data_IF_760772065635
#
_entry.id   IF_760772065635
#
_cell.length_a   1.000
_cell.length_b   1.000
_cell.length_c   1.000
_cell.angle_alpha   90.00
_cell.angle_beta   90.00
_cell.angle_gamma   90.00
#
_symmetry.space_group_name_H-M   'P 1'
#
loop_
_entity.id
_entity.type
_entity.pdbx_description
1 polymer ?
#
# COMPACT_ATOMS: atom_id res chain seq x y z
N UNK A 1 -7.13 45.91 -65.74
CA UNK A 1 -7.74 45.03 -64.41
C UNK A 1 -7.86 43.58 -64.93
N UNK A 2 -7.58 42.30 -64.39
CA UNK A 2 -7.58 42.47 -62.34
C UNK A 2 -6.53 40.99 -62.29
N UNK A 3 -5.98 41.63 -61.44
CA UNK A 3 -4.85 40.38 -60.69
C UNK A 3 -5.51 39.77 -59.86
N UNK A 4 -5.92 38.40 -59.66
CA UNK A 4 -6.72 37.90 -59.09
C UNK A 4 -5.41 37.34 -57.52
N UNK A 5 -5.19 37.50 -56.95
CA UNK A 5 -4.01 37.11 -55.55
C UNK A 5 -4.84 36.10 -55.48
N UNK A 6 -4.08 34.29 -55.38
CA UNK A 6 -4.95 33.71 -54.64
C UNK A 6 -3.73 33.34 -53.39
N UNK A 7 -4.44 33.75 -52.10
CA UNK A 7 -3.77 33.71 -50.83
C UNK A 7 -3.82 31.90 -50.67
N UNK A 8 -2.85 31.29 -50.73
CA UNK A 8 -2.63 29.93 -49.62
C UNK A 8 -3.30 30.45 -48.42
N UNK A 9 -4.30 29.63 -48.01
CA UNK A 9 -4.91 29.46 -46.80
C UNK A 9 -4.41 28.53 -45.78
N UNK A 10 -3.13 28.46 -45.20
CA UNK A 10 -2.46 27.55 -44.46
C UNK A 10 -3.38 27.58 -43.31
N UNK A 11 -4.03 26.26 -43.29
CA UNK A 11 -4.64 25.31 -42.12
C UNK A 11 -3.47 25.09 -41.26
N UNK A 12 -2.89 25.83 -40.32
CA UNK A 12 -2.67 25.66 -39.00
C UNK A 12 -3.30 24.57 -37.87
N UNK A 13 -3.03 23.09 -38.71
CA UNK A 13 -3.45 22.13 -37.96
C UNK A 13 -3.04 22.07 -36.43
N UNK A 14 -2.83 23.20 -35.47
CA UNK A 14 -2.32 23.28 -34.04
C UNK A 14 -2.69 21.29 -33.74
N UNK A 15 -2.10 21.02 -33.32
CA UNK A 15 -1.81 20.02 -32.98
C UNK A 15 -1.42 20.33 -31.61
N UNK A 16 -2.58 20.66 -30.62
CA UNK A 16 -2.38 20.92 -29.63
C UNK A 16 -1.94 19.71 -28.86
N UNK A 17 -0.52 19.34 -28.87
CA UNK A 17 -0.42 18.40 -27.73
C UNK A 17 -1.31 18.03 -26.41
N UNK A 18 -1.91 17.53 -26.52
CA UNK A 18 -3.18 17.22 -25.39
C UNK A 18 -2.19 16.71 -24.18
N UNK A 19 -1.86 17.24 -22.96
CA UNK A 19 -0.65 16.96 -22.09
C UNK A 19 -1.72 16.19 -21.79
N UNK A 20 -1.77 14.34 -21.76
CA UNK A 20 -2.52 13.84 -21.09
C UNK A 20 -1.85 13.80 -19.68
N UNK A 21 -3.27 13.99 -18.84
CA UNK A 21 -3.54 14.43 -17.84
C UNK A 21 -3.59 12.83 -16.87
N UNK A 22 -2.88 12.61 -17.11
CA UNK A 22 -2.73 11.05 -16.74
C UNK A 22 -3.01 10.72 -15.02
N UNK A 23 -4.12 9.93 -14.45
CA UNK A 23 -4.39 9.35 -12.94
C UNK A 23 -4.11 8.22 -12.73
N UNK A 24 -3.77 7.45 -12.03
CA UNK A 24 -3.87 6.53 -11.34
C UNK A 24 -4.35 6.60 -10.02
N UNK A 25 -5.37 5.58 -9.79
CA UNK A 25 -6.03 5.08 -8.62
C UNK A 25 -6.09 3.83 -8.23
N UNK A 26 -5.65 3.54 -7.09
CA UNK A 26 -5.66 2.66 -6.75
C UNK A 26 -6.72 2.32 -5.48
N UNK A 27 -7.37 1.00 -5.04
CA UNK A 27 -8.60 0.89 -4.20
C UNK A 27 -8.16 -0.74 -3.48
N UNK A 28 -7.14 -1.21 -2.74
CA UNK A 28 -7.29 -2.26 -2.06
C UNK A 28 -8.05 -2.11 -0.82
N UNK A 29 -8.31 -3.73 -0.45
CA UNK A 29 -8.94 -3.99 1.02
C UNK A 29 -7.71 -4.72 1.91
N UNK A 30 -7.90 -4.16 2.91
CA UNK A 30 -7.05 -4.85 3.93
C UNK A 30 -7.80 -6.03 4.64
N UNK A 31 -7.62 -7.33 4.04
CA UNK A 31 -7.89 -8.54 4.20
C UNK A 31 -8.54 -9.41 2.50
N UNK A 32 -9.06 -10.81 2.59
CA UNK A 32 -9.36 -11.41 1.62
C UNK A 32 -10.93 -11.87 1.31
N UNK A 33 -11.21 -10.29 1.43
CA UNK A 33 -13.18 -10.09 0.75
C UNK A 33 -13.13 -9.45 0.34
N UNK A 34 -14.20 -10.13 -0.86
CA UNK A 34 -14.74 -9.76 -2.06
C UNK A 34 -15.06 -8.02 -1.87
N UNK A 35 -14.46 -7.38 -3.12
CA UNK A 35 -15.07 -5.88 -2.51
C UNK A 35 -15.97 -4.91 -3.87
N UNK A 36 -16.88 -4.73 -3.83
CA UNK A 36 -17.11 -3.96 -4.86
C UNK A 36 -17.24 -2.33 -4.91
N UNK A 37 -16.95 -2.16 -5.71
CA UNK A 37 -16.65 -0.65 -5.84
C UNK A 37 -17.18 0.50 -6.67
N UNK A 38 -18.01 1.65 -6.03
CA UNK A 38 -18.18 2.52 -6.99
C UNK A 38 -17.74 3.88 -7.35
N UNK A 39 -17.57 4.16 -8.62
CA UNK A 39 -16.82 5.49 -8.88
C UNK A 39 -18.05 6.59 -9.56
N UNK A 40 -18.23 7.19 -8.85
CA UNK A 40 -18.88 8.18 -9.63
C UNK A 40 -19.90 7.42 -10.51
N UNK A 41 -20.96 6.72 -9.36
CA UNK A 41 -22.15 5.94 -9.84
C UNK A 41 -21.63 5.01 -10.97
N UNK A 42 -20.68 4.50 -11.46
CA UNK A 42 -19.50 3.34 -12.00
C UNK A 42 -19.66 2.40 -11.31
N UNK A 43 -20.14 1.46 -11.66
CA UNK A 43 -19.82 0.15 -10.53
C UNK A 43 -18.76 -0.93 -11.05
N UNK A 44 -17.39 -1.03 -10.32
CA UNK A 44 -16.40 -2.00 -10.43
C UNK A 44 -16.49 -3.18 -9.99
N UNK A 45 -16.72 -4.65 -10.78
CA UNK A 45 -16.24 -5.32 -9.99
C UNK A 45 -15.20 -6.39 -10.32
N UNK A 46 -14.55 -6.86 -8.90
CA UNK A 46 -13.34 -6.92 -9.27
C UNK A 46 -13.17 -8.81 -8.04
N UNK A 47 -12.38 -9.67 -8.81
CA UNK A 47 -12.58 -11.03 -8.53
C UNK A 47 -11.56 -11.37 -6.94
N UNK A 48 -10.62 -9.70 -6.89
CA UNK A 48 -10.15 -9.58 -5.83
C UNK A 48 -10.18 -9.07 -5.27
N UNK A 49 -9.33 -8.40 -4.14
CA UNK A 49 -9.40 -7.55 -3.12
C UNK A 49 -9.22 -5.65 -3.29
N UNK A 50 -8.87 -5.56 -4.44
CA UNK A 50 -8.38 -4.54 -5.34
C UNK A 50 -8.57 -4.26 -6.41
N UNK A 51 -8.94 -2.98 -6.61
CA UNK A 51 -8.75 -2.11 -8.23
C UNK A 51 -7.89 -1.17 -8.44
N UNK A 52 -7.83 -1.26 -9.60
CA UNK A 52 -6.45 -0.28 -10.01
C UNK A 52 -7.08 0.42 -11.36
N UNK A 53 -7.70 1.55 -11.56
CA UNK A 53 -7.88 2.08 -12.43
C UNK A 53 -7.27 3.28 -12.87
N UNK A 54 -6.68 3.24 -14.39
CA UNK A 54 -5.89 4.51 -15.10
C UNK A 54 -7.12 5.65 -15.88
N UNK A 55 -6.55 6.73 -16.12
CA UNK A 55 -7.21 7.88 -17.10
C UNK A 55 -8.60 8.52 -16.36
N UNK A 56 -8.64 8.21 -14.97
CA UNK A 56 -9.48 9.22 -14.21
C UNK A 56 -9.31 10.63 -14.98
N UNK A 57 -10.74 10.92 -14.83
CA UNK A 57 -10.30 12.87 -15.08
C UNK A 57 -9.73 13.63 -13.99
N UNK A 58 -8.71 14.50 -13.61
CA UNK A 58 -8.11 15.01 -11.84
C UNK A 58 -9.63 15.49 -11.74
N UNK A 59 -9.88 15.62 -10.58
CA UNK A 59 -10.87 15.86 -10.16
C UNK A 59 -11.37 15.25 -8.63
N UNK A 60 -12.59 15.99 -8.25
CA UNK A 60 -13.29 15.39 -7.44
C UNK A 60 -14.06 14.03 -7.69
N UNK A 61 -14.14 12.71 -7.38
CA UNK A 61 -14.71 11.67 -7.52
C UNK A 61 -15.18 10.61 -6.19
N UNK A 62 -16.57 10.52 -6.45
CA UNK A 62 -17.22 9.90 -5.34
C UNK A 62 -16.55 8.32 -5.33
N UNK A 63 -16.13 7.88 -4.04
CA UNK A 63 -16.07 6.19 -3.97
C UNK A 63 -16.45 6.07 -3.20
N UNK A 64 -17.29 4.16 -3.45
CA UNK A 64 -18.49 3.47 -2.59
C UNK A 64 -17.21 2.24 -2.52
N UNK A 65 -17.04 1.78 -1.49
CA UNK A 65 -16.78 0.87 -1.19
C UNK A 65 -17.37 -0.28 -0.28
N UNK A 66 -18.32 -1.68 -0.93
CA UNK A 66 -19.03 -2.55 -0.30
C UNK A 66 -18.07 -3.59 -0.63
N UNK A 67 -18.23 -4.62 1.10
CA UNK A 67 -17.82 -6.32 0.82
C UNK A 67 -19.43 -6.42 0.93
N UNK A 68 -18.56 -7.77 -0.38
CA UNK A 68 -19.56 -8.67 -1.09
C UNK A 68 -19.25 -10.22 -0.97
N UNK A 69 -20.23 -11.03 -0.79
CA UNK A 69 -20.23 -12.11 -0.64
C UNK A 69 -19.85 -12.91 -1.38
N UNK A 70 -18.72 -14.17 -1.56
CA UNK A 70 -18.27 -14.15 -3.17
C UNK A 70 -19.69 -15.01 -3.86
N UNK A 71 -20.57 -15.97 -3.69
CA UNK A 71 -21.68 -16.47 -4.10
C UNK A 71 -22.82 -15.20 -4.61
N UNK A 72 -22.49 -14.32 -4.42
CA UNK A 72 -23.67 -12.78 -4.72
C UNK A 72 -22.87 -11.68 -5.18
N UNK A 73 -21.76 -11.96 -5.17
CA UNK A 73 -21.02 -10.33 -6.19
C UNK A 73 -21.94 -9.55 -7.26
N UNK A 74 -22.54 -10.48 -8.14
CA UNK A 74 -23.24 -9.88 -9.42
C UNK A 74 -24.55 -9.17 -8.78
N UNK A 75 -24.84 -9.49 -7.50
CA UNK A 75 -26.00 -8.85 -6.91
C UNK A 75 -25.84 -7.30 -6.66
N UNK A 76 -26.18 -6.05 -7.16
CA UNK A 76 -26.11 -4.74 -6.53
C UNK A 76 -26.87 -4.38 -5.54
N UNK A 77 -27.46 -5.02 -5.22
CA UNK A 77 -28.65 -4.73 -3.93
C UNK A 77 -28.40 -5.65 -2.94
N UNK A 78 -26.76 -6.83 -2.63
CA UNK A 78 -26.29 -7.23 -1.72
C UNK A 78 -24.79 -6.62 -1.54
N UNK A 79 -24.40 -6.31 -0.08
CA UNK A 79 -23.19 -5.75 0.31
C UNK A 79 -23.23 -5.15 1.68
N UNK A 80 -22.17 -4.86 2.49
CA UNK A 80 -22.05 -3.78 3.40
C UNK A 80 -21.18 -3.05 2.85
N UNK A 81 -21.47 -1.83 3.05
CA UNK A 81 -20.55 -0.46 2.89
C UNK A 81 -19.78 -0.27 3.83
N UNK A 82 -18.29 -0.32 3.69
CA UNK A 82 -17.61 -0.04 4.56
C UNK A 82 -16.77 1.30 4.14
N UNK A 83 -16.95 1.86 3.22
CA UNK A 83 -15.90 2.83 2.49
C UNK A 83 -16.93 3.74 1.80
N UNK A 84 -17.30 5.35 2.00
CA UNK A 84 -17.47 6.40 1.50
C UNK A 84 -16.67 7.73 1.48
N UNK A 85 -16.32 8.12 0.49
CA UNK A 85 -15.91 9.45 0.96
C UNK A 85 -16.14 9.99 -0.55
N UNK A 86 -15.40 11.47 -0.62
CA UNK A 86 -15.25 11.83 -2.00
C UNK A 86 -13.71 11.72 -1.88
N UNK A 87 -12.80 11.96 -3.24
CA UNK A 87 -11.51 11.52 -3.24
C UNK A 87 -10.81 12.49 -4.21
N UNK A 88 -10.20 13.75 -4.25
CA UNK A 88 -9.34 14.07 -5.14
C UNK A 88 -8.33 13.44 -5.88
N UNK A 89 -8.78 13.61 -7.03
CA UNK A 89 -7.70 12.62 -8.06
C UNK A 89 -6.50 13.75 -8.57
N UNK A 90 -5.21 13.98 -8.79
CA UNK A 90 -4.37 15.00 -8.97
C UNK A 90 -3.62 14.61 -10.33
N UNK A 91 -3.68 15.17 -11.49
CA UNK A 91 -2.72 14.81 -12.35
C UNK A 91 -1.59 14.80 -12.15
N UNK A 92 -0.49 13.87 -13.67
CA UNK A 92 0.17 13.11 -12.54
C UNK A 92 0.58 12.91 -11.15
N UNK A 93 -0.54 12.28 -10.62
CA UNK A 93 -0.55 11.30 -9.35
C UNK A 93 -0.66 10.43 -9.33
N UNK A 94 -0.29 8.76 -8.45
CA UNK A 94 -0.98 7.99 -8.47
C UNK A 94 -1.77 8.23 -7.03
N UNK A 95 -2.73 7.94 -6.71
CA UNK A 95 -3.41 7.72 -5.43
C UNK A 95 -3.69 6.40 -5.11
N UNK A 96 -3.24 5.94 -3.50
CA UNK A 96 -3.69 4.33 -3.33
C UNK A 96 -4.97 4.60 -2.18
N UNK A 97 -5.87 4.06 -2.48
CA UNK A 97 -6.66 3.64 -1.00
C UNK A 97 -6.53 2.60 -0.28
N UNK A 98 -6.23 2.11 0.75
CA UNK A 98 -6.13 1.60 1.65
C UNK A 98 -7.29 1.18 2.10
N UNK A 99 -8.16 0.05 2.38
CA UNK A 99 -9.52 0.43 3.55
C UNK A 99 -9.39 -0.54 4.15
N UNK A 100 -9.67 -0.99 5.28
CA UNK A 100 -9.67 -1.82 6.31
C UNK A 100 -10.91 -2.50 6.22
N UNK A 101 -11.34 -3.68 7.05
CA UNK A 101 -12.80 -4.18 7.52
C UNK A 101 -13.83 -2.85 8.26
N UNK A 102 -13.36 -2.33 8.76
CA UNK A 102 -13.67 -1.35 9.75
C UNK A 102 -14.36 0.03 8.76
N UNK A 103 -13.72 0.13 7.83
CA UNK A 103 -13.77 1.42 7.02
C UNK A 103 -12.84 2.63 7.68
N UNK A 104 -12.02 2.33 8.18
CA UNK A 104 -10.89 2.95 8.55
C UNK A 104 -9.99 2.93 6.71
N UNK A 105 -9.68 4.09 6.09
CA UNK A 105 -9.03 4.06 4.99
C UNK A 105 -7.55 4.71 5.40
N UNK A 106 -6.50 4.38 4.84
CA UNK A 106 -5.15 5.20 4.52
C UNK A 106 -5.41 5.19 3.05
N UNK A 107 -4.43 6.81 2.63
CA UNK A 107 -4.88 7.25 1.44
C UNK A 107 -3.24 7.97 0.93
N UNK A 108 -2.63 7.14 -0.23
CA UNK A 108 -1.41 7.72 -0.03
C UNK A 108 -1.06 8.20 -1.23
N UNK A 109 -0.08 9.43 -1.98
CA UNK A 109 -0.38 9.65 -3.19
C UNK A 109 1.39 10.14 -3.37
N UNK A 110 1.30 9.66 -4.92
CA UNK A 110 2.46 9.45 -5.17
C UNK A 110 2.65 10.63 -6.47
N UNK A 111 3.75 11.37 -7.09
CA UNK A 111 4.08 11.31 -8.57
C UNK A 111 4.17 10.44 -9.37
N UNK A 112 3.75 10.53 -10.46
CA UNK A 112 3.63 9.33 -11.65
C UNK A 112 4.84 10.24 -12.39
N UNK A 113 6.18 9.78 -11.70
CA UNK A 113 7.31 10.18 -12.39
C UNK A 113 7.31 8.82 -13.28
N UNK A 114 8.38 9.42 -14.74
CA UNK A 114 8.46 8.65 -15.83
C UNK A 114 9.29 7.79 -15.92
N UNK A 115 8.42 6.60 -15.53
CA UNK A 115 9.32 5.83 -15.08
C UNK A 115 8.99 4.72 -13.70
N UNK A 116 7.98 4.18 -14.30
CA UNK A 116 6.63 3.48 -12.80
C UNK A 116 7.71 2.15 -12.43
N UNK A 117 7.71 2.07 -11.24
CA UNK A 117 7.79 0.66 -11.05
C UNK A 117 7.60 -0.53 -10.89
N UNK A 118 6.53 -0.49 -11.91
CA UNK A 118 5.92 -1.58 -11.87
C UNK A 118 5.85 -2.39 -13.67
N UNK A 119 6.22 -1.96 -14.75
CA UNK A 119 6.26 -1.92 -15.58
C UNK A 119 6.48 -3.50 -16.06
N UNK A 120 7.74 -4.25 -15.00
CA UNK A 120 8.34 -5.45 -16.25
C UNK A 120 7.37 -6.43 -15.51
N UNK A 121 6.17 -7.19 -15.32
CA UNK A 121 5.58 -8.04 -14.73
C UNK A 121 4.64 -8.64 -16.38
N UNK A 122 4.76 -7.76 -17.20
CA UNK A 122 4.36 -8.11 -18.61
C UNK A 122 4.71 -8.60 -20.14
N UNK A 123 6.09 -9.17 -20.10
CA UNK A 123 6.63 -9.54 -20.83
C UNK A 123 7.11 -11.19 -20.59
N UNK A 124 6.65 -11.85 -20.33
CA UNK A 124 6.48 -13.53 -19.93
C UNK A 124 6.63 -13.26 -22.00
N UNK A 125 8.16 -13.61 -21.81
CA UNK A 125 8.57 -14.58 -23.52
C UNK A 125 7.98 -14.64 -24.21
N UNK A 126 8.12 -13.91 -25.88
CA UNK A 126 8.25 -14.20 -27.18
C UNK A 126 9.76 -14.44 -27.67
N UNK A 127 10.35 -15.50 -27.09
CA UNK A 127 11.59 -15.64 -27.86
C UNK A 127 11.63 -15.74 -29.57
N UNK A 128 12.54 -15.34 -29.97
CA UNK A 128 13.82 -15.35 -30.96
C UNK A 128 14.92 -14.33 -31.56
N UNK A 129 15.98 -14.64 -31.12
CA UNK A 129 17.55 -14.55 -32.01
C UNK A 129 17.67 -13.45 -32.39
N UNK A 130 18.59 -12.61 -32.30
CA UNK A 130 20.09 -13.56 -32.67
C UNK A 130 21.02 -12.39 -32.07
N UNK A 131 22.23 -12.65 -31.39
CA UNK A 131 23.54 -12.19 -31.16
C UNK A 131 23.49 -10.34 -30.86
N UNK A 132 24.88 -10.60 -29.85
CA UNK A 132 25.81 -10.22 -29.80
C UNK A 132 26.33 -9.05 -28.53
N UNK A 133 27.58 -9.89 -28.00
CA UNK A 133 28.24 -8.88 -27.47
C UNK A 133 28.00 -7.96 -26.57
N UNK A 134 28.07 -8.15 -25.09
CA UNK A 134 29.12 -7.79 -24.12
C UNK A 134 29.03 -8.21 -22.91
N UNK A 135 30.02 -8.42 -22.15
CA UNK A 135 30.67 -8.92 -21.03
C UNK A 135 30.12 -8.17 -19.87
N UNK A 136 29.13 -8.30 -19.20
CA UNK A 136 28.27 -8.34 -17.88
C UNK A 136 28.45 -9.42 -16.86
N UNK A 137 29.05 -9.93 -15.40
CA UNK A 137 28.72 -11.18 -15.08
C UNK A 137 27.27 -11.27 -14.82
N UNK A 138 27.24 -12.80 -15.16
CA UNK A 138 25.71 -12.37 -14.91
C UNK A 138 25.13 -12.28 -13.45
N UNK A 139 24.23 -11.36 -13.24
CA UNK A 139 23.46 -11.32 -12.14
C UNK A 139 22.50 -12.31 -11.51
N UNK A 140 23.07 -12.90 -10.79
CA UNK A 140 22.22 -14.09 -10.21
C UNK A 140 21.09 -13.53 -9.66
N UNK A 141 19.86 -13.34 -10.39
CA UNK A 141 18.38 -12.72 -9.56
C UNK A 141 18.02 -13.86 -8.50
N UNK A 142 18.35 -14.49 -8.14
CA UNK A 142 18.17 -15.49 -7.34
C UNK A 142 18.49 -15.69 -6.00
N UNK A 143 19.04 -14.51 -5.17
CA UNK A 143 18.58 -14.04 -3.96
C UNK A 143 17.07 -13.71 -3.70
N UNK A 144 16.94 -14.27 -2.69
CA UNK A 144 15.62 -14.52 -1.69
C UNK A 144 15.36 -12.55 -1.44
N UNK A 145 14.38 -12.32 -1.99
CA UNK A 145 14.04 -10.90 -1.31
C UNK A 145 13.84 -10.51 0.23
N UNK A 146 14.76 -10.20 0.55
CA UNK A 146 15.02 -10.25 2.19
C UNK A 146 13.79 -9.13 2.79
N UNK A 147 13.13 -9.75 3.24
CA UNK A 147 12.20 -9.05 4.32
C UNK A 147 12.35 -7.36 4.49
N UNK A 148 12.21 -6.76 3.76
CA UNK A 148 11.74 -5.15 3.44
C UNK A 148 10.80 -4.31 4.93
N UNK A 149 11.31 -3.67 5.64
CA UNK A 149 10.61 -2.74 6.93
C UNK A 149 9.79 -2.03 5.61
N UNK A 150 8.68 -1.80 7.03
CA UNK A 150 7.93 -0.48 6.79
C UNK A 150 8.37 0.73 6.55
N UNK A 151 7.89 1.48 5.43
CA UNK A 151 8.29 2.96 5.02
C UNK A 151 7.63 3.80 6.32
N UNK A 152 8.44 4.97 6.85
CA UNK A 152 8.60 5.91 7.68
C UNK A 152 7.00 6.12 7.66
N UNK A 153 6.33 6.47 6.27
CA UNK A 153 4.94 7.28 6.13
C UNK A 153 3.84 5.91 6.77
N UNK A 154 4.10 4.73 6.09
CA UNK A 154 3.21 3.68 6.19
C UNK A 154 3.12 3.26 7.77
N UNK A 155 4.22 3.53 8.34
CA UNK A 155 4.58 3.36 10.26
C UNK A 155 3.88 4.21 10.98
N UNK A 156 3.99 5.63 9.99
CA UNK A 156 3.08 6.55 11.54
C UNK A 156 1.57 6.54 10.83
N UNK A 157 1.40 5.93 10.22
CA UNK A 157 0.02 5.58 10.40
C UNK A 157 -0.50 4.52 10.87
N UNK A 158 0.17 3.35 10.54
CA UNK A 158 0.09 2.23 11.60
C UNK A 158 -0.47 2.55 13.13
N UNK A 159 0.69 3.67 13.44
CA UNK A 159 1.19 3.85 14.58
C UNK A 159 0.01 4.68 15.47
N UNK A 160 -0.34 5.04 14.45
CA UNK A 160 -1.83 6.21 14.68
C UNK A 160 -2.70 5.58 14.99
N UNK A 161 -3.14 4.47 14.52
CA UNK A 161 -3.74 3.79 13.85
C UNK A 161 -4.19 2.77 15.47
N UNK A 162 -2.90 2.23 15.83
CA UNK A 162 -3.08 1.52 17.42
C UNK A 162 -3.11 2.37 18.44
N UNK A 163 -3.00 3.72 18.43
CA UNK A 163 -2.79 4.62 19.50
C UNK A 163 -3.99 5.24 19.72
N UNK A 164 -4.87 5.34 18.24
CA UNK A 164 -6.44 5.65 18.66
C UNK A 164 -7.22 4.44 19.73
N UNK A 165 -6.59 3.23 19.37
CA UNK A 165 -7.62 2.47 20.33
C UNK A 165 -7.75 3.03 21.68
N UNK A 166 -8.51 2.41 22.32
CA UNK A 166 -8.87 3.10 24.23
C UNK A 166 -8.35 2.22 25.12
N UNK A 167 -8.20 0.82 24.51
CA UNK A 167 -7.66 -0.43 25.72
C UNK A 167 -6.75 -1.31 25.24
N UNK A 168 -6.00 -1.67 25.80
CA UNK A 168 -4.42 -2.34 25.26
C UNK A 168 -5.05 -3.98 24.83
N UNK A 169 -5.93 -4.39 25.31
CA UNK A 169 -6.75 -5.54 24.15
C UNK A 169 -6.94 -5.54 22.54
N UNK A 170 -7.73 -4.30 22.41
CA UNK A 170 -7.62 -3.43 21.32
C UNK A 170 -6.68 -3.15 20.49
N UNK A 171 -5.71 -2.51 21.27
CA UNK A 171 -4.37 -1.95 20.49
C UNK A 171 -3.31 -3.35 20.13
N UNK A 172 -3.44 -4.48 21.31
CA UNK A 172 -2.86 -5.74 20.65
C UNK A 172 -3.42 -6.92 19.01
N UNK A 173 -4.60 -6.08 19.34
CA UNK A 173 -5.28 -7.15 18.23
C UNK A 173 -4.89 -6.41 17.07
N UNK A 174 -4.84 -4.65 16.99
CA UNK A 174 -4.67 -4.43 15.72
C UNK A 174 -3.33 -4.66 15.43
N UNK A 175 -2.70 -4.59 16.30
CA UNK A 175 -0.71 -4.32 16.15
C UNK A 175 -0.34 -5.28 15.60
N UNK A 176 -1.22 -6.31 15.59
CA UNK A 176 -0.46 -8.27 15.84
C UNK A 176 -1.31 -8.05 13.90
N UNK A 177 -2.47 -7.56 13.51
CA UNK A 177 -2.85 -7.81 12.42
C UNK A 177 -2.14 -7.16 11.40
N UNK A 178 -1.56 -5.44 11.64
CA UNK A 178 -0.71 -5.02 10.78
C UNK A 178 0.63 -5.39 10.97
N UNK A 179 1.53 -6.45 11.90
CA UNK A 179 2.34 -7.11 12.05
C UNK A 179 2.55 -8.53 11.38
N UNK A 180 1.66 -9.33 11.02
CA UNK A 180 1.04 -10.14 10.37
C UNK A 180 1.76 -10.12 8.63
N UNK A 181 1.52 -9.03 8.66
CA UNK A 181 1.85 -9.01 7.00
C UNK A 181 2.60 -7.63 6.81
N UNK A 182 3.47 -7.56 7.72
CA UNK A 182 4.58 -5.88 7.27
C UNK A 182 5.99 -6.48 8.01
N UNK A 183 6.89 -6.05 8.06
CA UNK A 183 8.28 -5.95 8.51
C UNK A 183 8.77 -4.59 9.15
N UNK A 184 8.95 -4.80 10.46
CA UNK A 184 9.46 -3.59 11.27
C UNK A 184 10.97 -3.41 11.34
N UNK A 185 11.83 -2.18 11.38
CA UNK A 185 12.83 -1.97 12.57
C UNK A 185 12.61 -2.23 13.87
N UNK A 186 13.96 -2.61 14.52
CA UNK A 186 13.75 -2.54 15.98
C UNK A 186 13.37 -1.25 16.32
N UNK A 187 13.76 -0.47 15.83
CA UNK A 187 13.24 1.45 16.68
C UNK A 187 11.92 1.65 16.12
N UNK A 188 10.78 0.58 14.92
CA UNK A 188 9.41 1.07 14.71
C UNK A 188 8.78 0.37 15.80
N UNK A 189 9.35 -0.95 16.15
CA UNK A 189 8.77 -2.08 17.22
C UNK A 189 8.62 -1.30 18.23
N UNK A 190 10.13 -1.01 18.57
CA UNK A 190 10.21 -0.30 20.27
C UNK A 190 9.35 1.11 20.33
N UNK A 191 8.84 2.12 19.18
CA UNK A 191 7.49 3.00 19.17
C UNK A 191 6.13 2.43 19.34
N UNK A 192 5.79 1.16 18.70
CA UNK A 192 4.97 0.16 18.70
C UNK A 192 4.69 0.09 20.52
N UNK A 193 5.76 -1.08 20.62
CA UNK A 193 5.84 -1.55 22.12
C UNK A 193 5.41 -0.31 23.20
N UNK A 194 5.77 0.53 23.55
CA UNK A 194 5.39 1.86 23.94
C UNK A 194 3.82 2.39 23.73
N UNK A 195 3.34 1.90 22.89
CA UNK A 195 1.82 2.39 22.82
C UNK A 195 1.36 1.72 23.82
N UNK A 196 1.58 0.61 24.83
CA UNK A 196 0.92 -0.25 25.68
C UNK A 196 0.85 0.44 26.90
N UNK A 197 0.07 0.27 27.83
CA UNK A 197 -0.19 0.97 29.27
C UNK A 197 0.26 -0.38 29.65
N UNK A 198 -0.06 -1.67 29.79
CA UNK A 198 0.70 -2.31 31.56
C UNK A 198 1.67 -2.99 30.73
N UNK A 199 2.63 -3.72 31.18
CA UNK A 199 4.10 -3.86 30.77
C UNK A 199 3.81 -5.31 30.49
N UNK A 200 3.23 -6.47 30.71
CA UNK A 200 2.54 -7.72 30.14
C UNK A 200 2.46 -7.55 28.89
N UNK A 201 1.25 -6.72 28.43
CA UNK A 201 1.33 -6.18 27.28
C UNK A 201 2.42 -6.01 26.35
N UNK A 202 2.93 -4.77 26.78
CA UNK A 202 4.31 -4.61 26.09
C UNK A 202 5.13 -5.92 25.62
N UNK A 203 5.48 -6.41 26.79
CA UNK A 203 6.22 -7.63 26.61
C UNK A 203 5.64 -8.82 25.24
N UNK A 204 4.29 -9.41 25.54
CA UNK A 204 3.06 -9.85 24.79
C UNK A 204 3.70 -9.62 22.99
N UNK A 205 3.70 -8.09 22.98
CA UNK A 205 3.91 -7.22 21.82
C UNK A 205 5.48 -7.88 21.66
N UNK A 206 6.40 -7.49 22.02
CA UNK A 206 7.84 -7.25 21.69
C UNK A 206 8.10 -8.59 21.30
N UNK A 207 8.03 -9.79 22.36
CA UNK A 207 7.85 -11.12 21.75
C UNK A 207 7.35 -11.28 20.45
N UNK A 208 5.81 -11.11 19.93
CA UNK A 208 5.57 -11.44 19.32
C UNK A 208 5.88 -10.64 17.69
N UNK A 209 6.48 -9.48 18.04
CA UNK A 209 7.56 -8.66 16.81
C UNK A 209 8.81 -8.93 16.55
N UNK A 210 9.28 -9.94 17.55
CA UNK A 210 10.75 -10.47 17.18
C UNK A 210 10.72 -10.85 16.09
N UNK A 211 9.75 -12.01 15.50
CA UNK A 211 9.71 -12.29 14.87
C UNK A 211 9.33 -11.38 13.04
N UNK A 212 8.84 -10.74 13.07
CA UNK A 212 8.67 -9.88 11.98
C UNK A 212 9.68 -8.74 12.27
N UNK A 213 11.24 -8.40 12.62
CA UNK A 213 11.99 -7.50 12.73
C UNK A 213 12.82 -7.83 11.57
N UNK A 214 13.74 -6.88 11.20
CA UNK A 214 14.73 -7.17 9.90
C UNK A 214 15.48 -7.17 10.61
N UNK A 215 16.07 -5.68 11.80
CA UNK A 215 17.54 -5.87 11.78
C UNK A 215 17.31 -6.21 13.93
N UNK A 216 17.26 -8.01 13.34
CA UNK A 216 16.89 -8.34 15.13
C UNK A 216 18.24 -8.15 15.69
N UNK A 217 19.79 -7.52 15.03
CA UNK A 217 21.14 -7.76 16.26
C UNK A 217 20.75 -6.17 16.95
N UNK A 218 20.29 -5.46 16.46
CA UNK A 218 19.69 -4.04 17.57
C UNK A 218 18.19 -4.24 18.67
N UNK A 219 17.54 -5.57 18.79
CA UNK A 219 16.70 -5.87 19.43
C UNK A 219 16.86 -4.99 21.24
N UNK A 220 18.31 -5.72 21.76
CA UNK A 220 18.51 -5.20 22.75
C UNK A 220 18.15 -3.58 23.23
N UNK A 221 17.41 -2.86 22.50
CA UNK A 221 16.82 -1.33 22.88
C UNK A 221 15.45 -1.88 23.59
N UNK A 222 14.44 -2.33 23.02
CA UNK A 222 13.74 -2.87 23.54
C UNK A 222 13.11 -2.85 24.66
N UNK A 223 15.05 -3.10 25.61
CA UNK A 223 14.99 -3.12 26.75
C UNK A 223 14.51 -1.96 27.60
N UNK A 224 15.06 -0.89 27.01
CA UNK A 224 14.04 0.32 27.49
C UNK A 224 13.32 0.86 27.80
N UNK A 225 11.86 0.07 26.92
CA UNK A 225 10.59 0.24 27.34
C UNK A 225 10.13 -0.28 28.45
N UNK A 226 10.71 -1.39 29.22
CA UNK A 226 10.61 -2.36 30.16
C UNK A 226 11.53 -1.57 31.31
N UNK A 227 9.94 -1.44 32.51
CA UNK A 227 10.27 -1.23 33.92
C UNK A 227 10.78 -2.23 34.90
N UNK A 228 10.40 -3.21 34.86
CA UNK A 228 10.73 -4.48 35.73
C UNK A 228 11.52 -5.50 34.96
N UNK A 229 12.90 -5.40 35.67
CA UNK A 229 13.67 -6.81 35.25
C UNK A 229 13.79 -7.80 34.72
N UNK A 230 12.49 -8.37 35.48
CA UNK A 230 12.20 -9.42 34.96
C UNK A 230 11.31 -9.34 33.70
N UNK A 231 10.58 -8.61 32.87
CA UNK A 231 10.19 -7.95 32.06
C UNK A 231 11.36 -8.41 30.59
N UNK A 232 12.60 -7.59 31.00
CA UNK A 232 13.96 -7.56 30.18
C UNK A 232 14.73 -9.22 30.07
N UNK A 233 14.64 -10.09 31.43
CA UNK A 233 14.84 -11.38 31.48
C UNK A 233 14.09 -11.90 30.55
N UNK A 234 12.52 -12.43 30.87
CA UNK A 234 12.11 -13.24 29.95
C UNK A 234 11.91 -12.61 28.51
N UNK A 235 12.04 -11.33 28.19
CA UNK A 235 12.23 -11.21 26.44
C UNK A 235 13.81 -11.68 25.87
N UNK A 236 14.70 -11.35 27.01
CA UNK A 236 15.90 -11.85 26.48
C UNK A 236 15.80 -14.21 26.32
N UNK A 237 15.64 -14.58 27.22
CA UNK A 237 15.20 -15.99 27.02
C UNK A 237 14.49 -16.12 25.93
N UNK A 238 13.06 -15.69 25.41
CA UNK A 238 12.32 -15.77 24.49
C UNK A 238 13.34 -15.64 23.08
N UNK A 239 14.21 -14.44 23.10
CA UNK A 239 15.38 -14.58 21.77
C UNK A 239 16.14 -15.57 21.92
N UNK A 240 16.63 -15.60 22.84
CA UNK A 240 18.27 -16.82 22.96
C UNK A 240 17.27 -18.25 22.37
N UNK A 241 15.88 -18.53 22.48
CA UNK A 241 15.29 -20.28 22.38
C UNK A 241 14.32 -19.40 20.88
N UNK A 242 14.29 -18.42 20.76
CA UNK A 242 13.74 -18.77 18.99
C UNK A 242 14.09 -19.03 18.07
N UNK A 243 13.55 -19.79 17.25
CA UNK A 243 13.72 -20.61 16.18
C UNK A 243 13.42 -19.78 14.54
#
# INVERSE_FOLDING_TARGET
>A
MNVRNVLPLCFFLTMSTVLHAQTKLSITMAGNAAIRILIDDRNYICQDNSLTIEDLTPGYHSVKLFLAKKERWNNPAYGQMVYNANVILKSQVYTDIVVNRFGKALIDEQPLSRGDYYDNMDRGNGGRDWDRDNNYPPINNNTPRSPQQMSDNAFNMARETIRKESFDNSRMTVARQIADNNYFTTVQVKELVKLFSFEDRKLDFAKYAYGRTVDKNNYFIINEVFTFSKSKEELADYIRNYR
#
